data_IF_298491609685
#
_entry.id   IF_298491609685
#
_cell.length_a   1.000
_cell.length_b   1.000
_cell.length_c   1.000
_cell.angle_alpha   90.00
_cell.angle_beta   90.00
_cell.angle_gamma   90.00
#
_symmetry.space_group_name_H-M   'P 1'
#
loop_
_entity.id
_entity.type
_entity.pdbx_description
1 polymer ?
#
# COMPACT_ATOMS: atom_id res chain seq x y z
N UNK A 1 19.87 -29.90 -16.19
CA UNK A 1 20.10 -28.67 -14.51
C UNK A 1 18.92 -27.30 -15.00
N UNK A 2 18.16 -27.35 -14.84
CA UNK A 2 16.44 -26.45 -15.24
C UNK A 2 17.00 -25.01 -13.84
N UNK A 3 17.46 -24.02 -14.31
CA UNK A 3 17.79 -23.13 -13.64
C UNK A 3 16.64 -22.32 -13.56
N UNK A 4 16.09 -22.07 -12.11
CA UNK A 4 14.89 -21.32 -11.71
C UNK A 4 14.84 -19.46 -12.83
N UNK A 5 13.52 -19.91 -12.93
CA UNK A 5 13.22 -18.47 -13.58
C UNK A 5 12.37 -17.73 -12.30
N UNK A 6 13.81 -16.68 -12.59
CA UNK A 6 13.15 -15.71 -11.60
C UNK A 6 11.76 -15.56 -12.43
N UNK A 7 10.24 -15.80 -11.63
CA UNK A 7 9.29 -14.50 -11.69
C UNK A 7 9.67 -13.06 -11.60
N UNK A 8 9.97 -12.43 -12.63
CA UNK A 8 9.77 -10.80 -12.39
C UNK A 8 8.04 -10.87 -11.81
N UNK A 9 7.93 -10.16 -10.62
CA UNK A 9 6.52 -9.96 -9.93
C UNK A 9 6.39 -8.98 -11.13
N UNK A 10 5.34 -8.65 -11.40
CA UNK A 10 4.40 -7.56 -12.43
C UNK A 10 3.67 -6.29 -11.68
N UNK A 11 4.33 -6.19 -10.68
CA UNK A 11 3.76 -4.99 -10.04
C UNK A 11 3.73 -3.69 -10.88
N UNK A 12 4.88 -3.16 -10.75
CA UNK A 12 4.93 -1.54 -10.88
C UNK A 12 4.32 -1.19 -12.58
N UNK A 13 5.02 -2.24 -13.76
CA UNK A 13 4.79 -1.92 -14.72
C UNK A 13 3.55 -2.51 -15.58
N UNK A 14 2.60 -3.19 -14.72
CA UNK A 14 1.25 -3.53 -15.38
C UNK A 14 -0.05 -2.76 -15.11
N UNK A 15 0.32 -1.91 -13.57
CA UNK A 15 -0.94 -0.91 -13.06
C UNK A 15 -0.34 0.14 -13.97
N UNK A 16 0.56 0.86 -13.98
CA UNK A 16 0.88 1.73 -15.16
C UNK A 16 0.11 1.69 -16.82
N UNK A 17 0.48 0.49 -16.87
CA UNK A 17 0.20 -0.24 -18.21
C UNK A 17 -1.54 0.15 -18.43
N UNK A 18 -2.04 -0.41 -17.92
CA UNK A 18 -3.71 -0.15 -17.24
C UNK A 18 -4.01 1.06 -16.96
N UNK A 19 -3.40 1.87 -16.09
CA UNK A 19 -3.37 3.25 -16.11
C UNK A 19 -3.51 4.43 -17.28
N UNK A 20 -2.18 3.69 -17.77
CA UNK A 20 -2.01 4.91 -19.37
C UNK A 20 -3.30 3.90 -20.67
N UNK A 21 -3.82 2.76 -20.11
CA UNK A 21 -4.81 2.61 -21.23
C UNK A 21 -5.98 2.94 -20.95
N UNK A 22 -6.55 3.15 -19.35
CA UNK A 22 -7.29 3.17 -18.77
C UNK A 22 -7.27 4.35 -17.50
N UNK A 23 -6.89 5.84 -17.91
CA UNK A 23 -6.57 6.71 -16.97
C UNK A 23 -7.56 6.83 -15.79
N UNK A 24 -9.01 6.68 -16.05
CA UNK A 24 -10.36 6.44 -14.93
C UNK A 24 -9.54 5.33 -13.70
N UNK A 25 -8.71 4.60 -13.66
CA UNK A 25 -8.61 3.86 -12.98
C UNK A 25 -7.64 4.28 -11.28
N UNK A 26 -6.89 5.36 -11.58
CA UNK A 26 -6.27 6.31 -10.57
C UNK A 26 -7.02 6.97 -10.13
N UNK A 27 -8.17 7.68 -10.81
CA UNK A 27 -9.17 8.35 -9.85
C UNK A 27 -10.37 7.57 -8.93
N UNK A 28 -10.57 6.62 -9.75
CA UNK A 28 -11.26 5.50 -8.90
C UNK A 28 -10.79 4.64 -7.78
N UNK A 29 -9.52 4.51 -7.64
CA UNK A 29 -8.87 4.17 -6.33
C UNK A 29 -8.21 5.48 -5.19
N UNK A 30 -8.39 6.60 -5.70
CA UNK A 30 -8.59 7.83 -5.17
C UNK A 30 -9.61 7.89 -4.45
N UNK A 31 -11.04 7.55 -5.01
CA UNK A 31 -12.61 7.67 -4.48
C UNK A 31 -12.95 6.71 -4.04
N UNK A 32 -11.77 5.59 -3.48
CA UNK A 32 -12.42 4.12 -3.14
C UNK A 32 -12.33 4.67 -1.11
N UNK A 33 -13.33 4.62 -0.43
CA UNK A 33 -13.77 4.57 0.76
C UNK A 33 -12.28 3.90 1.77
N UNK A 34 -11.62 4.34 2.70
CA UNK A 34 -10.23 4.11 3.09
C UNK A 34 -10.49 2.88 3.47
N UNK A 35 -11.35 2.13 4.06
CA UNK A 35 -11.70 0.37 4.69
C UNK A 35 -11.78 -0.37 3.52
N UNK A 36 -12.45 0.05 1.99
CA UNK A 36 -12.25 -0.68 0.69
C UNK A 36 -10.73 -0.61 0.02
N UNK A 37 -9.95 0.23 0.28
CA UNK A 37 -9.14 0.28 -0.01
C UNK A 37 -7.93 -0.43 0.65
N UNK A 38 -8.09 -0.77 2.24
CA UNK A 38 -7.30 -1.37 3.11
C UNK A 38 -7.43 -2.67 3.24
N UNK A 39 -8.85 -3.70 2.42
CA UNK A 39 -9.39 -4.18 2.20
C UNK A 39 -9.07 -4.93 1.23
N UNK A 40 -8.41 -4.52 0.17
CA UNK A 40 -8.10 -4.48 -1.28
C UNK A 40 -6.47 -4.92 -1.10
N UNK A 41 -5.91 -3.82 -0.08
CA UNK A 41 -4.67 -3.84 0.05
C UNK A 41 -4.32 -5.35 1.12
N UNK A 42 -4.80 -6.06 1.88
CA UNK A 42 -5.16 -7.32 2.79
C UNK A 42 -5.60 -8.52 1.89
N UNK A 43 -6.05 -8.00 1.04
CA UNK A 43 -6.53 -9.24 0.16
C UNK A 43 -5.02 -9.46 -1.08
N UNK A 44 -4.65 -8.62 -1.66
CA UNK A 44 -3.69 -9.04 -2.30
C UNK A 44 -2.34 -8.55 -1.46
N UNK A 45 -2.34 -8.54 0.14
CA UNK A 45 -1.08 -8.41 0.38
C UNK A 45 0.18 -7.21 0.35
N UNK A 46 0.36 -6.56 1.27
CA UNK A 46 0.69 -5.01 1.65
C UNK A 46 2.41 -5.11 0.10
N UNK A 47 3.03 -6.13 0.59
CA UNK A 47 4.33 -6.28 -0.42
C UNK A 47 3.64 -6.27 -1.92
N UNK A 48 2.69 -6.93 -2.25
CA UNK A 48 2.36 -6.76 -3.46
C UNK A 48 1.30 -5.76 -3.76
N UNK A 49 0.97 -4.32 -3.01
CA UNK A 49 0.08 -3.68 -3.53
C UNK A 49 1.04 -2.15 -3.37
N UNK A 50 2.01 -2.31 -3.56
CA UNK A 50 2.81 -0.70 -3.93
C UNK A 50 2.54 0.19 -4.73
N UNK A 51 1.34 0.11 -5.66
CA UNK A 51 0.93 0.72 -6.86
C UNK A 51 -0.26 1.18 -6.48
N UNK A 52 -1.26 0.35 -5.70
CA UNK A 52 -2.28 1.25 -4.74
C UNK A 52 -1.85 2.11 -3.79
N UNK A 53 -0.72 1.46 -3.48
CA UNK A 53 -0.53 2.74 -1.81
C UNK A 53 0.51 3.78 -2.81
N UNK A 54 0.59 3.84 -3.73
CA UNK A 54 1.30 4.98 -4.96
C UNK A 54 0.45 6.31 -5.08
N UNK A 55 -1.12 5.09 -5.61
CA UNK A 55 -1.68 6.05 -5.69
C UNK A 55 -2.80 6.77 -5.09
N UNK A 56 -3.02 6.32 -3.89
CA UNK A 56 -3.99 6.20 -2.69
C UNK A 56 -3.51 7.90 -2.25
N UNK A 57 -4.47 8.51 -1.60
CA UNK A 57 -4.19 9.83 -0.72
C UNK A 57 -3.40 9.18 0.20
N UNK A 58 -2.69 10.85 0.80
CA UNK A 58 -2.97 11.17 2.54
C UNK A 58 -3.73 10.68 3.23
N UNK A 59 -4.63 11.34 2.63
CA UNK A 59 -5.92 11.05 3.92
C UNK A 59 -6.51 9.55 3.80
N UNK A 60 -6.29 8.69 2.82
CA UNK A 60 -6.77 7.58 2.92
C UNK A 60 -5.54 6.90 2.98
N UNK A 61 -4.54 7.01 3.45
CA UNK A 61 -3.43 5.94 4.06
C UNK A 61 -3.41 6.10 5.63
N UNK A 62 -3.82 7.16 5.66
CA UNK A 62 -4.11 7.78 7.56
C UNK A 62 -4.97 7.11 7.36
N UNK A 63 -6.16 6.57 7.29
CA UNK A 63 -7.06 5.97 8.02
C UNK A 63 -6.81 4.27 7.86
N UNK A 64 -6.48 4.18 6.49
CA UNK A 64 -6.10 2.77 6.61
C UNK A 64 -4.57 2.44 7.77
N UNK A 65 -4.20 3.52 8.08
CA UNK A 65 -2.41 3.24 9.34
C UNK A 65 -4.01 3.04 10.37
N UNK A 66 -4.48 3.71 10.90
CA UNK A 66 -4.96 3.57 12.00
C UNK A 66 -5.93 2.64 12.33
N UNK A 67 -6.16 1.69 11.27
CA UNK A 67 -7.10 0.62 10.94
C UNK A 67 -5.89 -0.70 11.20
N UNK A 68 -4.29 -0.57 10.29
CA UNK A 68 -3.80 -1.26 9.87
C UNK A 68 -2.33 -1.48 10.96
N UNK A 69 -2.02 -0.16 11.74
CA UNK A 69 -1.04 -0.10 12.64
C UNK A 69 -1.47 -0.18 14.16
N UNK A 70 -2.68 0.06 14.62
CA UNK A 70 -3.07 -0.10 16.02
C UNK A 70 -3.70 -2.01 16.22
N UNK A 71 -3.05 -2.55 17.06
CA UNK A 71 -2.79 -4.13 17.48
C UNK A 71 -3.06 -3.93 18.54
N UNK A 72 -3.86 -4.87 19.44
CA UNK A 72 -3.77 -5.27 20.70
C UNK A 72 -3.31 -7.00 20.68
N UNK A 73 -2.98 -7.00 21.70
CA UNK A 73 -2.54 -8.81 22.07
C UNK A 73 -3.59 -9.27 22.17
N UNK A 74 -4.38 -9.05 23.05
CA UNK A 74 -5.85 -9.32 23.44
C UNK A 74 -7.12 -8.62 23.01
N UNK A 75 -8.64 -9.25 23.34
CA UNK A 75 -9.13 -8.64 22.92
C UNK A 75 -10.07 -7.48 24.61
N UNK A 76 -9.55 -5.95 24.47
CA UNK A 76 -9.89 -5.33 25.69
C UNK A 76 -8.73 -4.65 25.98
N UNK A 77 -7.46 -4.94 25.81
CA UNK A 77 -5.77 -4.34 25.89
C UNK A 77 -5.94 -2.98 25.17
N UNK A 78 -5.65 -2.44 25.14
CA UNK A 78 -5.18 -1.13 24.87
C UNK A 78 -4.13 -1.21 23.89
N UNK A 79 -4.95 -0.74 22.36
CA UNK A 79 -3.55 -1.14 21.25
C UNK A 79 -2.57 0.03 21.40
N UNK A 80 -1.75 -0.62 20.78
CA UNK A 80 0.07 -0.20 20.31
C UNK A 80 0.08 -0.15 19.15
N UNK A 81 1.17 0.84 19.18
CA UNK A 81 1.49 1.31 17.67
C UNK A 81 2.66 0.12 17.32
N UNK A 82 2.17 -0.55 16.40
CA UNK A 82 3.12 -1.34 15.49
C UNK A 82 4.15 -1.29 14.25
N UNK A 83 5.25 -0.71 15.28
CA UNK A 83 6.39 0.30 14.54
C UNK A 83 7.44 -1.02 13.60
N UNK A 84 6.90 -2.73 13.69
CA UNK A 84 7.30 -3.68 12.72
C UNK A 84 6.82 -3.75 11.46
N UNK A 85 4.97 -3.32 11.68
CA UNK A 85 4.35 -3.14 10.43
C UNK A 85 4.57 -2.18 9.36
N UNK A 86 4.90 -0.73 10.34
CA UNK A 86 4.86 0.28 9.51
C UNK A 86 6.51 0.24 8.97
N UNK A 87 7.58 -0.05 9.19
CA UNK A 87 8.38 -0.12 8.54
C UNK A 87 7.82 -0.84 6.89
N UNK A 88 7.10 -1.90 6.96
CA UNK A 88 6.95 -2.68 5.64
C UNK A 88 6.01 -2.01 5.14
N UNK A 89 5.29 -0.91 5.82
CA UNK A 89 4.62 0.19 4.95
C UNK A 89 6.22 0.86 4.03
N UNK A 90 6.59 1.29 5.35
CA UNK A 90 7.79 2.52 4.08
C UNK A 90 8.87 1.70 3.52
N UNK A 91 8.78 0.36 3.95
CA UNK A 91 9.26 -0.58 2.26
C UNK A 91 9.06 -0.25 1.21
N UNK A 92 7.49 -0.59 1.46
CA UNK A 92 6.71 -0.38 0.19
C UNK A 92 6.46 0.79 -0.44
N UNK A 93 6.31 1.95 -0.06
CA UNK A 93 6.35 2.98 -0.13
C UNK A 93 7.69 3.56 -0.94
N UNK A 94 8.58 3.07 -0.73
CA UNK A 94 9.83 4.04 -0.83
C UNK A 94 10.12 3.03 -2.82
N UNK A 95 9.44 1.94 -2.88
CA UNK A 95 9.61 1.54 -4.28
C UNK A 95 9.06 2.27 -5.53
N UNK A 96 8.10 3.04 -4.53
CA UNK A 96 7.99 4.35 -5.95
C UNK A 96 8.42 5.63 -5.56
N UNK A 97 9.89 5.87 -4.61
CA UNK A 97 10.90 6.45 -4.38
C UNK A 97 10.77 7.40 -3.51
N UNK A 98 11.92 8.11 -2.96
CA UNK A 98 12.16 8.74 -1.67
C UNK A 98 11.70 10.36 -1.42
N UNK A 99 11.41 10.61 -2.84
CA UNK A 99 10.48 12.17 -2.91
C UNK A 99 9.35 12.15 -3.28
N UNK A 100 8.27 10.93 -3.64
CA UNK A 100 7.11 10.56 -3.29
C UNK A 100 6.85 10.21 -1.46
N UNK A 101 8.19 9.41 -1.00
CA UNK A 101 7.34 8.89 0.47
C UNK A 101 7.77 10.34 1.55
N UNK A 102 9.05 11.11 1.10
CA UNK A 102 9.01 12.53 2.03
C UNK A 102 7.86 13.03 1.81
N UNK A 103 7.06 13.08 0.82
CA UNK A 103 6.14 14.41 0.40
C UNK A 103 4.82 13.69 1.34
N UNK A 104 4.84 12.67 0.74
CA UNK A 104 3.53 11.72 2.02
C UNK A 104 3.62 11.59 3.10
N UNK A 105 4.77 11.82 3.79
CA UNK A 105 4.91 11.87 5.34
C UNK A 105 5.25 13.24 5.89
N UNK A 106 4.78 14.56 4.75
CA UNK A 106 5.31 15.91 5.41
C UNK A 106 4.00 16.53 4.98
N UNK A 107 2.82 15.97 4.37
CA UNK A 107 1.67 16.51 4.54
C UNK A 107 0.86 16.01 6.05
#
# INVERSE_FOLDING_TARGET
MNKPQRLVQPGARNLLARILDQPQLGEQIQRLPPAVLGSLIDRIGLEDAGELVALATTEQLADVFDDDLWKNQRPGEEERFDAGRFLVWLEVMLEAGDAVVARKLAE
#
